data_IF_185099089798
#
_entry.id   IF_185099089798
#
_cell.length_a   1.000
_cell.length_b   1.000
_cell.length_c   1.000
_cell.angle_alpha   90.00
_cell.angle_beta   90.00
_cell.angle_gamma   90.00
#
_symmetry.space_group_name_H-M   'P 1'
#
loop_
_entity.id
_entity.type
_entity.pdbx_description
1 polymer ?
#
# COMPACT_ATOMS: atom_id res chain seq x y z
N UNK A 1 -8.56 -18.73 13.58
CA UNK A 1 -7.97 -17.62 13.09
C UNK A 1 -8.95 -16.44 13.51
N UNK A 2 -8.09 -15.17 13.93
CA UNK A 2 -8.92 -13.84 14.62
C UNK A 2 -9.12 -13.04 13.61
N UNK A 3 -10.47 -12.34 13.69
CA UNK A 3 -10.45 -11.07 12.65
C UNK A 3 -9.04 -10.25 12.99
N UNK A 4 -8.54 -9.07 12.47
CA UNK A 4 -7.78 -8.24 12.72
C UNK A 4 -8.50 -7.23 12.42
N UNK A 5 -8.34 -5.90 13.81
CA UNK A 5 -9.46 -5.23 13.79
C UNK A 5 -8.26 -3.47 14.05
N UNK A 6 -8.69 -2.64 13.01
CA UNK A 6 -7.97 -1.70 12.93
C UNK A 6 -9.01 -0.51 13.07
N UNK A 7 -8.96 0.90 13.18
CA UNK A 7 -9.52 1.64 12.78
C UNK A 7 -8.95 2.38 11.79
N UNK A 8 -10.02 2.21 11.08
CA UNK A 8 -10.12 2.27 9.16
C UNK A 8 -11.68 2.04 8.85
N UNK A 9 -11.45 3.34 7.66
CA UNK A 9 -12.98 3.31 6.76
C UNK A 9 -12.44 2.23 5.75
N UNK A 10 -13.55 1.36 5.68
CA UNK A 10 -13.19 -0.07 4.97
C UNK A 10 -12.72 0.30 3.52
N UNK A 11 -14.45 1.53 3.22
CA UNK A 11 -13.70 1.69 1.50
C UNK A 11 -12.82 2.41 1.12
N UNK A 12 -12.25 3.17 2.18
CA UNK A 12 -11.29 3.89 1.64
C UNK A 12 -9.94 3.28 1.63
N UNK A 13 -9.87 2.61 2.67
CA UNK A 13 -9.05 1.21 2.56
C UNK A 13 -8.96 0.32 1.48
N UNK A 14 -9.99 -0.39 0.94
CA UNK A 14 -10.11 -0.89 0.08
C UNK A 14 -10.04 -0.51 -1.46
N UNK A 15 -10.05 0.52 -1.47
CA UNK A 15 -9.21 1.85 -2.30
C UNK A 15 -8.17 1.82 -2.57
N UNK A 16 -7.60 2.63 -1.39
CA UNK A 16 -5.53 2.35 -1.14
C UNK A 16 -5.23 0.75 -2.09
N UNK A 17 -5.80 0.02 -0.81
CA UNK A 17 -5.24 -1.78 -1.58
C UNK A 17 -5.62 -1.84 -2.77
N UNK A 18 -6.79 -1.37 -3.70
CA UNK A 18 -6.64 -1.51 -4.89
C UNK A 18 -5.92 -0.93 -5.72
N UNK A 19 -5.61 0.07 -5.24
CA UNK A 19 -4.77 0.93 -6.04
C UNK A 19 -3.05 0.29 -5.77
N UNK A 20 -2.41 -0.48 -4.78
CA UNK A 20 -1.40 -0.73 -4.26
C UNK A 20 -1.23 -1.90 -5.69
N UNK A 21 -2.50 -2.63 -5.65
CA UNK A 21 -2.39 -4.14 -6.33
C UNK A 21 -2.31 -3.79 -7.94
N UNK A 22 -3.04 -2.73 -7.92
CA UNK A 22 -2.84 -2.04 -9.57
C UNK A 22 -1.17 -1.84 -10.21
N UNK A 23 -1.28 -0.69 -9.38
CA UNK A 23 0.58 -0.18 -9.17
C UNK A 23 1.47 -1.65 -9.99
N UNK A 24 1.37 -2.54 -8.41
CA UNK A 24 2.18 -3.56 -8.81
C UNK A 24 1.88 -4.72 -10.15
N UNK A 25 0.62 -4.96 -10.64
CA UNK A 25 0.16 -5.38 -11.92
C UNK A 25 0.89 -4.56 -12.90
N UNK A 26 0.86 -3.04 -12.93
CA UNK A 26 1.41 -2.55 -14.12
C UNK A 26 2.98 -2.74 -14.33
N UNK A 27 3.66 -2.88 -12.89
CA UNK A 27 5.33 -2.91 -12.76
C UNK A 27 5.65 -3.98 -13.54
N UNK A 28 4.84 -5.12 -13.47
CA UNK A 28 5.28 -6.25 -13.95
C UNK A 28 5.07 -6.85 -15.19
N UNK A 29 3.92 -5.96 -15.91
CA UNK A 29 3.60 -5.64 -17.50
C UNK A 29 5.24 -5.13 -18.12
N UNK A 30 5.53 -6.61 -19.33
CA UNK A 30 6.50 -6.90 -20.01
C UNK A 30 7.54 -7.75 -19.44
N UNK A 31 7.60 -7.98 -17.72
CA UNK A 31 8.35 -8.80 -16.97
C UNK A 31 8.11 -10.55 -17.66
N UNK A 32 9.46 -10.91 -17.22
CA UNK A 32 8.82 -12.96 -17.61
C UNK A 32 8.19 -13.47 -16.37
N UNK A 33 9.05 -13.17 -15.23
CA UNK A 33 8.59 -13.46 -13.43
C UNK A 33 7.06 -12.04 -13.25
N UNK A 34 5.97 -12.50 -12.89
CA UNK A 34 4.95 -11.94 -12.54
C UNK A 34 4.27 -13.09 -11.13
N UNK A 35 5.22 -12.26 -10.23
CA UNK A 35 4.51 -13.21 -8.50
C UNK A 35 4.38 -11.84 -7.82
N UNK A 36 2.53 -11.47 -7.39
CA UNK A 36 2.06 -10.80 -6.25
C UNK A 36 2.30 -11.48 -5.30
N UNK A 37 2.52 -11.05 -4.47
CA UNK A 37 2.61 -11.02 -2.86
C UNK A 37 2.02 -10.17 -1.94
N UNK A 38 0.97 -10.77 -0.86
CA UNK A 38 0.43 -10.05 -0.23
C UNK A 38 -0.09 -10.50 1.02
N UNK A 39 0.94 -10.09 2.20
CA UNK A 39 1.46 -10.67 3.41
C UNK A 39 0.97 -9.24 4.56
N UNK A 40 -0.11 -9.48 5.79
CA UNK A 40 -0.24 -9.27 6.53
C UNK A 40 0.45 -9.72 7.84
N UNK A 41 1.17 -9.23 8.71
CA UNK A 41 1.82 -9.04 9.89
C UNK A 41 1.45 -8.34 10.73
N UNK A 42 0.70 -9.10 12.01
CA UNK A 42 0.04 -8.59 13.45
C UNK A 42 0.97 -8.20 14.44
N UNK A 43 1.48 -7.03 15.16
CA UNK A 43 2.18 -6.88 16.43
C UNK A 43 1.73 -5.72 16.86
N UNK A 44 2.29 -4.70 17.50
CA UNK A 44 1.79 -3.38 17.55
C UNK A 44 0.85 -2.72 16.84
N UNK A 45 1.20 -2.58 15.42
CA UNK A 45 0.25 -2.20 14.59
C UNK A 45 0.48 -3.35 13.86
N UNK A 46 -0.86 -3.30 12.86
CA UNK A 46 -1.22 -3.88 11.50
C UNK A 46 -0.15 -3.92 10.50
N UNK A 47 0.41 -4.65 9.38
CA UNK A 47 1.48 -4.22 8.30
C UNK A 47 0.77 -4.66 7.61
N UNK A 48 0.05 -4.42 6.31
CA UNK A 48 -0.26 -4.98 5.12
C UNK A 48 1.14 -4.56 3.99
N UNK A 49 1.91 -5.87 3.45
CA UNK A 49 2.96 -5.41 2.36
C UNK A 49 2.23 -5.82 1.25
N UNK A 50 2.56 -5.18 0.14
CA UNK A 50 2.19 -5.50 -1.07
C UNK A 50 3.38 -5.44 -1.89
N UNK A 51 4.04 -6.90 -2.20
CA UNK A 51 5.13 -7.45 -2.88
C UNK A 51 5.07 -7.68 -4.75
N UNK A 52 5.87 -7.21 -5.17
CA UNK A 52 6.19 -7.34 -6.87
C UNK A 52 7.31 -8.10 -7.38
N UNK A 53 7.38 -8.12 -8.67
CA UNK A 53 8.15 -9.02 -9.01
C UNK A 53 8.74 -8.26 -10.31
N UNK A 54 8.43 -6.62 -10.36
CA UNK A 54 8.38 -5.82 -11.29
C UNK A 54 9.59 -4.95 -11.40
N UNK A 55 9.66 -4.08 -12.41
CA UNK A 55 10.90 -2.85 -12.43
C UNK A 55 11.48 -2.62 -11.37
N UNK A 56 10.55 -2.20 -10.16
CA UNK A 56 11.46 -1.29 -9.01
C UNK A 56 10.72 -0.17 -8.64
N UNK A 57 11.93 0.76 -7.94
CA UNK A 57 10.90 2.41 -8.05
C UNK A 57 12.56 3.04 -8.42
N UNK A 58 12.21 3.93 -9.14
CA UNK A 58 13.63 4.73 -9.87
C UNK A 58 13.51 5.67 -8.82
N UNK A 59 12.54 6.48 -8.48
CA UNK A 59 13.13 7.80 -7.38
C UNK A 59 11.71 7.47 -5.92
N UNK A 60 12.65 6.81 -5.17
CA UNK A 60 11.67 6.81 -3.83
C UNK A 60 11.20 8.34 -3.12
N UNK A 61 12.15 9.57 -3.04
CA UNK A 61 11.77 10.33 -2.85
C UNK A 61 10.65 11.55 -2.86
N UNK A 62 10.31 10.93 -4.37
CA UNK A 62 9.29 11.59 -4.94
C UNK A 62 7.68 10.77 -5.34
N UNK A 63 7.87 9.72 -5.20
CA UNK A 63 6.94 9.02 -5.59
C UNK A 63 5.68 9.25 -5.19
N UNK A 64 5.61 9.04 -3.88
CA UNK A 64 4.21 9.80 -3.25
C UNK A 64 3.49 11.54 -3.11
N UNK A 65 4.86 11.82 -3.85
CA UNK A 65 4.24 13.39 -4.70
C UNK A 65 3.24 13.36 -5.84
N UNK A 66 2.38 14.19 -5.84
CA UNK A 66 1.20 14.43 -6.68
C UNK A 66 2.20 14.77 -8.36
N UNK A 67 0.82 13.88 -9.04
CA UNK A 67 1.83 14.09 -10.77
C UNK A 67 3.04 13.25 -11.00
N UNK A 68 3.69 13.22 -9.63
CA UNK A 68 4.42 12.07 -10.32
C UNK A 68 4.32 10.57 -10.91
N UNK A 69 4.48 10.40 -11.45
CA UNK A 69 4.59 8.98 -12.41
C UNK A 69 5.27 8.70 -13.68
N UNK A 70 5.88 7.44 -13.59
CA UNK A 70 6.78 7.03 -14.57
C UNK A 70 5.50 6.36 -15.67
N UNK A 71 4.47 6.07 -15.82
CA UNK A 71 3.68 5.80 -16.67
C UNK A 71 3.63 6.52 -17.77
N UNK A 72 2.91 5.88 -19.15
CA UNK A 72 2.95 7.21 -20.30
C UNK A 72 1.94 7.66 -19.92
N UNK A 73 2.13 9.27 -20.89
CA UNK A 73 1.08 9.94 -20.59
C UNK A 73 -0.49 9.65 -21.13
N UNK A 74 -1.39 9.40 -20.38
CA UNK A 74 -2.27 9.00 -20.29
C UNK A 74 -2.87 7.66 -19.75
N UNK A 75 -1.73 6.71 -19.46
CA UNK A 75 -1.59 5.92 -18.03
C UNK A 75 -1.90 5.80 -17.03
N UNK A 76 -1.91 7.26 -16.57
CA UNK A 76 -2.24 8.02 -15.05
C UNK A 76 -1.99 9.07 -14.68
N UNK A 77 -1.88 10.37 -14.38
CA UNK A 77 -1.79 11.35 -13.81
C UNK A 77 -0.51 11.33 -12.21
N UNK A 78 -0.83 10.44 -11.72
CA UNK A 78 0.42 10.42 -10.93
C UNK A 78 -0.56 10.55 -9.22
N UNK A 79 -1.90 10.22 -9.45
CA UNK A 79 -2.24 11.52 -8.00
C UNK A 79 -2.41 9.94 -7.11
N UNK A 80 -2.29 9.00 -7.64
CA UNK A 80 -2.93 7.93 -6.94
C UNK A 80 -2.31 7.50 -5.61
N UNK A 81 -1.10 7.26 -6.04
CA UNK A 81 -0.05 7.19 -4.41
C UNK A 81 -0.19 8.44 -3.36
N UNK A 82 -0.42 9.75 -4.10
CA UNK A 82 -0.64 10.84 -3.08
C UNK A 82 -1.96 10.48 -2.50
N UNK A 83 -2.75 10.31 -2.92
CA UNK A 83 -4.48 10.05 -2.58
C UNK A 83 -3.87 8.74 -1.02
N UNK A 84 -3.15 7.65 -1.69
CA UNK A 84 -3.64 6.64 -1.05
C UNK A 84 -2.59 6.87 0.05
N UNK A 85 -1.42 8.03 0.24
CA UNK A 85 -1.01 8.23 1.49
C UNK A 85 -1.82 9.04 1.92
N UNK A 86 -2.13 9.96 1.78
CA UNK A 86 -3.33 10.56 2.42
C UNK A 86 -4.34 10.05 3.41
N UNK A 87 -5.23 8.98 2.53
CA UNK A 87 -5.94 8.37 3.22
C UNK A 87 -5.41 7.32 4.29
N UNK A 88 -4.11 7.04 4.30
CA UNK A 88 -3.83 6.47 5.24
C UNK A 88 -3.21 6.88 6.45
N UNK A 89 -2.45 8.09 6.04
CA UNK A 89 -2.18 9.24 7.10
C UNK A 89 -3.25 9.74 7.83
N UNK A 90 -4.88 9.90 7.26
CA UNK A 90 -5.66 10.44 7.92
C UNK A 90 -6.57 9.03 8.77
N UNK A 91 -6.62 8.14 8.68
CA UNK A 91 -6.69 6.89 9.11
C UNK A 91 -4.95 6.60 11.12
N UNK A 92 -4.41 7.00 10.72
CA UNK A 92 -3.49 7.57 11.35
C UNK A 92 -2.23 6.69 11.46
N UNK A 93 -2.04 6.23 10.21
CA UNK A 93 -1.15 5.17 9.83
C UNK A 93 0.20 5.72 8.93
N UNK A 94 0.79 4.82 8.03
CA UNK A 94 1.48 5.30 7.54
C UNK A 94 1.80 4.51 6.22
N UNK A 95 1.91 5.15 5.03
CA UNK A 95 2.21 4.11 3.71
C UNK A 95 3.61 4.24 3.04
N UNK A 96 4.24 3.41 3.39
CA UNK A 96 5.95 3.49 2.61
C UNK A 96 6.38 2.43 1.80
N UNK A 97 7.32 3.05 0.72
CA UNK A 97 8.06 1.64 0.01
C UNK A 97 9.52 1.68 -0.19
N UNK A 98 9.40 0.44 -0.64
CA UNK A 98 11.15 0.48 -0.93
C UNK A 98 11.11 -0.76 -2.00
N UNK A 99 12.34 -0.49 -2.46
CA UNK A 99 12.66 -1.84 -3.28
C UNK A 99 13.14 -3.02 -2.94
N UNK A 100 12.63 -3.84 -3.17
CA UNK A 100 13.15 -5.49 -3.05
C UNK A 100 14.57 -6.07 -2.77
N UNK A 101 15.04 -6.86 -1.86
CA UNK A 101 16.32 -7.28 -1.94
C UNK A 101 16.51 -7.55 -3.65
N UNK A 102 15.88 -9.00 -4.30
CA UNK A 102 15.86 -9.62 -5.14
C UNK A 102 14.94 -8.88 -6.47
N UNK A 103 15.19 -7.27 -6.30
CA UNK A 103 14.34 -7.03 -7.66
C UNK A 103 12.54 -6.87 -6.77
N UNK A 104 12.20 -6.54 -7.77
CA UNK A 104 10.75 -5.53 -7.85
C UNK A 104 10.92 -4.42 -6.74
N UNK A 105 9.35 -4.15 -5.69
CA UNK A 105 8.81 -2.95 -5.36
C UNK A 105 8.32 -3.68 -3.74
N UNK A 106 8.40 -3.33 -2.67
CA UNK A 106 7.57 -3.37 -1.77
C UNK A 106 6.66 -2.23 -1.23
N UNK A 107 5.58 -2.32 -1.37
CA UNK A 107 4.32 -0.97 -0.49
C UNK A 107 3.72 -1.36 1.05
N UNK A 108 4.15 -1.01 1.96
CA UNK A 108 3.52 -1.07 3.47
C UNK A 108 2.69 -0.30 3.76
N UNK A 109 1.53 -0.91 3.81
CA UNK A 109 0.68 -0.13 4.80
C UNK A 109 0.99 -0.49 6.33
N UNK A 110 1.31 0.77 7.12
CA UNK A 110 0.84 0.26 8.76
C UNK A 110 -0.14 0.82 9.03
N UNK A 111 -0.89 0.35 10.55
CA UNK A 111 -2.07 0.89 10.90
C UNK A 111 -2.18 0.80 12.49
N UNK A 112 -2.60 1.46 13.26
CA UNK A 112 -3.12 1.21 14.59
C UNK A 112 -3.82 0.02 15.02
N UNK A 113 -3.63 -0.28 15.78
CA UNK A 113 -4.81 -1.48 16.17
C UNK A 113 -5.43 -1.16 16.99
N UNK A 114 -7.01 -1.76 16.55
CA UNK A 114 -7.51 -1.43 18.14
C UNK A 114 -7.96 -2.49 19.55
N UNK A 115 -7.59 -1.34 20.58
CA UNK A 115 -7.48 -1.75 21.81
C UNK A 115 -8.97 -2.68 21.94
N UNK A 116 -8.11 -3.88 23.21
CA UNK A 116 -10.03 -4.29 22.95
C UNK A 116 -10.68 -3.84 24.11
N UNK A 117 -10.57 -2.49 24.57
CA UNK A 117 -10.94 -1.65 25.24
C UNK A 117 -12.19 -0.45 23.99
N UNK A 118 -11.38 -0.47 23.07
CA UNK A 118 -12.04 0.72 22.01
C UNK A 118 -12.85 -0.37 21.02
N UNK A 119 -12.58 -1.37 20.91
CA UNK A 119 -13.41 -2.66 20.70
C UNK A 119 -14.90 -2.56 21.71
N UNK A 120 -14.84 -2.67 22.89
CA UNK A 120 -16.11 -2.90 23.84
C UNK A 120 -16.60 -1.29 23.55
N UNK A 121 -16.06 -0.18 23.68
CA UNK A 121 -16.71 1.37 23.94
C UNK A 121 -17.05 1.43 22.16
N UNK A 122 -16.99 0.47 21.37
CA UNK A 122 -17.47 1.00 20.10
C UNK A 122 -19.23 0.02 19.70
N UNK A 123 -18.90 -1.13 20.64
CA UNK A 123 -20.38 -1.77 20.26
C UNK A 123 -21.31 -1.43 21.57
#
# INVERSE_FOLDING_TARGET
ERPVMIMADRLRLEQVIINLVRNALDAMKGSDTRELDILLTVGDSAVLAVRDTGAGIENLETLFEPFYTTKKPGDGVGLGLAISSGIITDLGGRLSARNGVDGGAVFEIVLPMLENRDVEAAE
#
